data_IF_938975585441
#
_entry.id   IF_938975585441
#
_cell.length_a   1.000
_cell.length_b   1.000
_cell.length_c   1.000
_cell.angle_alpha   90.00
_cell.angle_beta   90.00
_cell.angle_gamma   90.00
#
_symmetry.space_group_name_H-M   'P 1'
#
loop_
_entity.id
_entity.type
_entity.pdbx_description
1 polymer ?
#
# COMPACT_ATOMS: atom_id res chain seq x y z
N UNK A 1 21.72 7.47 -19.35
CA UNK A 1 21.06 8.27 -17.78
C UNK A 1 19.88 8.45 -18.10
N UNK A 2 18.80 7.87 -16.96
CA UNK A 2 17.68 7.61 -17.10
C UNK A 2 17.04 8.55 -17.00
N UNK A 3 16.06 9.80 -18.02
CA UNK A 3 15.09 10.34 -17.82
C UNK A 3 14.00 10.24 -18.04
N UNK A 4 13.11 10.26 -16.95
CA UNK A 4 11.75 9.91 -17.03
C UNK A 4 11.05 11.12 -16.59
N UNK A 5 9.86 11.52 -17.50
CA UNK A 5 8.72 12.44 -16.39
C UNK A 5 7.86 11.62 -15.00
N UNK A 6 7.73 12.50 -13.87
CA UNK A 6 7.11 12.04 -13.12
C UNK A 6 5.36 11.63 -13.36
N UNK A 7 5.02 10.56 -13.27
CA UNK A 7 3.55 10.13 -13.47
C UNK A 7 2.76 10.98 -12.65
N UNK A 8 2.46 11.77 -12.22
CA UNK A 8 1.58 12.60 -11.45
C UNK A 8 2.11 13.95 -12.01
N UNK A 9 2.91 14.56 -11.57
CA UNK A 9 3.01 15.95 -11.62
C UNK A 9 3.73 16.83 -12.92
N UNK A 10 3.99 15.79 -13.65
CA UNK A 10 5.28 16.01 -14.65
C UNK A 10 6.16 16.96 -14.82
N UNK A 11 6.65 16.55 -13.28
CA UNK A 11 8.26 17.45 -12.98
C UNK A 11 9.17 15.83 -13.86
N UNK A 12 10.21 16.17 -14.55
CA UNK A 12 11.34 15.26 -15.15
C UNK A 12 12.40 15.37 -13.91
N UNK A 13 12.52 13.56 -13.65
CA UNK A 13 13.63 13.06 -13.28
C UNK A 13 14.45 12.49 -13.61
N UNK A 14 15.89 13.09 -13.69
CA UNK A 14 17.17 12.64 -14.29
C UNK A 14 18.27 12.21 -13.31
N UNK A 15 18.35 11.12 -13.61
CA UNK A 15 19.38 10.27 -12.97
C UNK A 15 21.03 11.08 -12.95
N UNK A 16 21.19 11.38 -12.37
CA UNK A 16 22.82 12.07 -12.40
C UNK A 16 24.18 11.32 -12.05
N UNK A 17 23.85 9.79 -11.98
CA UNK A 17 24.69 8.86 -11.94
C UNK A 17 25.37 8.60 -10.93
N UNK A 18 25.14 9.63 -9.20
CA UNK A 18 25.93 9.92 -8.38
C UNK A 18 24.67 9.28 -6.65
N UNK A 19 23.89 8.52 -7.26
CA UNK A 19 22.34 8.50 -6.49
C UNK A 19 22.02 9.51 -6.41
N UNK A 20 21.87 10.86 -6.70
CA UNK A 20 21.14 11.76 -6.67
C UNK A 20 20.34 12.12 -8.24
N UNK A 21 19.31 12.59 -8.16
CA UNK A 21 18.47 13.35 -8.98
C UNK A 21 18.15 14.49 -8.89
N UNK A 22 18.19 14.79 -10.47
CA UNK A 22 17.54 16.27 -10.55
C UNK A 22 16.36 16.29 -11.53
N UNK A 23 15.32 16.78 -10.26
CA UNK A 23 13.84 16.80 -10.61
C UNK A 23 13.95 18.62 -11.26
N UNK A 24 13.28 18.48 -12.37
CA UNK A 24 13.23 19.91 -12.74
C UNK A 24 11.42 19.98 -13.28
N UNK A 25 10.69 20.95 -12.84
CA UNK A 25 9.70 21.33 -13.30
C UNK A 25 9.82 22.25 -14.75
N UNK A 26 9.44 21.79 -15.65
CA UNK A 26 9.33 22.05 -17.00
C UNK A 26 8.49 23.17 -17.23
N UNK A 27 7.08 23.52 -16.21
CA UNK A 27 6.39 24.43 -16.38
C UNK A 27 6.95 26.10 -15.59
N UNK A 28 8.16 25.66 -14.53
CA UNK A 28 8.25 27.04 -14.03
C UNK A 28 9.90 27.01 -14.34
N UNK A 29 10.58 26.14 -14.79
CA UNK A 29 11.87 26.24 -15.33
C UNK A 29 12.48 25.75 -13.59
N UNK A 30 11.86 26.22 -12.65
CA UNK A 30 12.45 25.32 -11.42
C UNK A 30 13.40 24.13 -11.35
N UNK A 31 13.91 24.05 -10.50
CA UNK A 31 14.95 22.47 -10.35
C UNK A 31 15.54 22.29 -9.14
N UNK A 32 15.56 21.64 -8.77
CA UNK A 32 16.59 20.71 -7.45
C UNK A 32 17.11 19.66 -7.97
N UNK A 33 18.13 19.28 -6.92
CA UNK A 33 18.44 18.17 -6.52
C UNK A 33 18.19 17.23 -5.73
N UNK A 34 17.88 16.12 -5.63
CA UNK A 34 17.25 15.64 -4.55
C UNK A 34 18.45 14.27 -4.53
N UNK A 35 18.48 13.45 -2.89
CA UNK A 35 19.17 12.13 -3.35
C UNK A 35 18.23 10.92 -3.54
N UNK A 36 18.17 9.79 -4.22
CA UNK A 36 16.90 8.91 -4.58
C UNK A 36 16.34 8.55 -3.67
N UNK A 37 16.44 8.98 -2.08
CA UNK A 37 16.23 8.23 -0.80
C UNK A 37 15.20 9.96 -0.28
N UNK A 38 15.18 10.51 -1.18
CA UNK A 38 13.84 11.58 -0.88
C UNK A 38 14.77 12.92 0.14
N UNK A 39 15.89 12.83 0.04
CA UNK A 39 16.75 14.02 1.14
C UNK A 39 17.02 14.93 -0.15
N UNK A 40 16.51 16.08 0.18
CA UNK A 40 16.79 17.63 -0.17
C UNK A 40 18.32 17.88 -0.52
N UNK A 41 19.05 18.23 -1.64
CA UNK A 41 20.46 18.77 -1.89
C UNK A 41 20.44 20.31 -1.75
N UNK A 42 19.22 20.39 -2.80
CA UNK A 42 19.92 21.95 -3.44
C UNK A 42 18.91 22.18 -4.66
N UNK A 43 18.78 23.71 -4.71
CA UNK A 43 17.86 23.82 -5.78
C UNK A 43 16.22 24.97 -5.09
N UNK A 44 15.77 25.09 -6.09
CA UNK A 44 14.17 25.64 -5.28
C UNK A 44 12.73 25.12 -5.87
N UNK A 45 12.85 24.04 -5.87
CA UNK A 45 11.82 22.78 -5.64
C UNK A 45 11.78 21.81 -4.23
N UNK A 46 11.40 22.43 -3.09
CA UNK A 46 11.21 21.75 -1.64
C UNK A 46 10.56 20.31 -1.81
N UNK A 47 10.42 19.75 -2.30
CA UNK A 47 8.87 18.58 -2.64
C UNK A 47 9.67 17.28 -4.06
N UNK A 48 9.99 16.09 -4.04
CA UNK A 48 9.46 15.50 -4.73
C UNK A 48 8.85 14.23 -4.56
N UNK A 49 8.41 13.37 -5.56
CA UNK A 49 7.78 12.14 -5.42
C UNK A 49 9.30 11.01 -4.85
N UNK A 50 9.39 10.04 -3.98
CA UNK A 50 10.48 9.72 -3.36
C UNK A 50 10.40 8.08 -4.12
N UNK A 51 9.49 7.86 -4.79
CA UNK A 51 9.25 6.17 -5.39
C UNK A 51 9.89 6.64 -7.03
N UNK A 52 9.32 7.69 -6.89
CA UNK A 52 10.34 7.58 -8.21
C UNK A 52 11.48 8.53 -8.38
N UNK A 53 11.90 9.17 -7.26
CA UNK A 53 13.30 9.50 -6.89
C UNK A 53 14.05 8.03 -6.78
N UNK A 54 13.20 7.15 -6.05
CA UNK A 54 14.05 6.04 -6.11
C UNK A 54 13.82 5.41 -7.31
N UNK A 55 12.92 5.14 -8.39
CA UNK A 55 12.44 4.34 -9.89
C UNK A 55 13.67 5.50 -10.60
N UNK A 56 14.15 6.34 -10.49
CA UNK A 56 15.43 7.07 -11.36
C UNK A 56 16.57 6.67 -10.62
N UNK A 57 17.09 7.30 -9.63
CA UNK A 57 18.58 7.44 -9.39
C UNK A 57 18.62 6.39 -8.25
N UNK A 58 17.51 5.34 -7.67
CA UNK A 58 17.72 4.37 -6.73
C UNK A 58 18.71 3.38 -7.25
N UNK A 59 19.13 2.69 -6.43
CA UNK A 59 20.31 1.33 -6.82
C UNK A 59 19.90 0.62 -7.00
N UNK A 60 20.47 0.10 -8.33
CA UNK A 60 20.39 -1.49 -8.93
C UNK A 60 20.45 -1.91 -8.40
N UNK A 61 19.81 -3.53 -8.73
CA UNK A 61 20.73 -4.68 -8.16
C UNK A 61 21.66 -5.18 -8.57
N UNK A 62 22.74 -5.78 -8.01
CA UNK A 62 24.34 -6.20 -8.54
C UNK A 62 23.69 -6.90 -9.96
N UNK A 63 24.39 -6.55 -11.46
CA UNK A 63 24.27 -7.71 -12.31
C UNK A 63 23.87 -9.25 -12.15
N UNK A 64 24.75 -9.45 -10.50
CA UNK A 64 24.74 -11.23 -10.34
C UNK A 64 23.49 -11.60 -9.58
N UNK A 65 22.91 -10.62 -9.25
CA UNK A 65 22.10 -10.80 -7.95
C UNK A 65 20.12 -10.52 -9.41
N UNK A 66 20.10 -10.18 -10.92
CA UNK A 66 19.60 -10.19 -11.71
C UNK A 66 19.00 -11.62 -12.40
N UNK A 67 19.14 -12.63 -11.55
CA UNK A 67 18.91 -13.56 -11.98
C UNK A 67 17.36 -14.48 -12.20
N UNK A 68 16.56 -13.19 -12.80
CA UNK A 68 15.31 -13.66 -13.20
C UNK A 68 14.99 -13.63 -14.77
N UNK A 69 15.87 -12.91 -15.57
CA UNK A 69 15.44 -12.83 -16.84
C UNK A 69 15.85 -13.95 -17.67
N UNK A 70 16.09 -15.20 -17.47
CA UNK A 70 16.48 -16.40 -18.46
C UNK A 70 15.73 -18.05 -18.12
N UNK A 71 14.41 -17.61 -17.49
CA UNK A 71 13.84 -18.87 -17.41
C UNK A 71 11.92 -19.25 -17.46
N UNK A 72 11.94 -18.48 -18.45
CA UNK A 72 10.41 -18.81 -18.61
C UNK A 72 9.73 -19.23 -19.48
N UNK A 73 9.17 -20.62 -19.61
CA UNK A 73 8.63 -20.45 -21.02
C UNK A 73 6.99 -19.99 -21.02
N UNK A 74 6.55 -19.65 -21.52
CA UNK A 74 5.38 -18.52 -22.08
C UNK A 74 4.06 -19.36 -21.91
N UNK A 75 2.98 -19.54 -21.70
CA UNK A 75 1.91 -19.44 -20.59
C UNK A 75 1.08 -20.90 -20.65
N UNK A 76 0.85 -21.48 -19.41
CA UNK A 76 -0.26 -22.88 -19.33
C UNK A 76 -1.45 -21.94 -19.21
N UNK A 77 -2.16 -22.65 -19.74
CA UNK A 77 -3.47 -22.06 -20.68
C UNK A 77 -4.06 -22.40 -19.00
N UNK A 78 -5.15 -21.08 -18.48
CA UNK A 78 -5.85 -21.40 -17.27
C UNK A 78 -7.26 -22.31 -17.90
N UNK A 79 -7.19 -23.58 -17.44
CA UNK A 79 -8.46 -23.93 -17.63
C UNK A 79 -9.22 -23.30 -17.03
N UNK A 80 -10.56 -22.84 -17.03
CA UNK A 80 -11.31 -22.49 -16.48
C UNK A 80 -12.83 -23.36 -15.14
N UNK A 81 -12.60 -23.05 -14.31
CA UNK A 81 -13.29 -23.95 -13.49
C UNK A 81 -15.08 -23.18 -12.64
N UNK A 82 -15.91 -23.49 -12.45
CA UNK A 82 -17.45 -23.14 -12.30
C UNK A 82 -17.93 -22.36 -11.46
N UNK A 83 -18.70 -21.22 -11.84
CA UNK A 83 -19.68 -20.90 -10.33
C UNK A 83 -20.25 -21.19 -9.64
N UNK A 84 -20.24 -20.81 -8.67
CA UNK A 84 -20.81 -20.96 -7.55
C UNK A 84 -22.15 -20.49 -6.85
N UNK A 85 -23.36 -20.79 -7.25
CA UNK A 85 -24.79 -20.20 -6.67
C UNK A 85 -25.35 -20.50 -5.60
N UNK A 86 -25.67 -19.61 -4.62
CA UNK A 86 -26.69 -19.63 -3.23
C UNK A 86 -25.83 -20.24 -2.57
N UNK A 87 -26.23 -18.85 -1.34
CA UNK A 87 -26.49 -19.46 0.05
C UNK A 87 -26.47 -18.16 0.61
N UNK A 88 -28.12 -17.79 1.55
CA UNK A 88 -28.42 -17.09 1.94
C UNK A 88 -27.86 -15.86 2.93
N UNK A 89 -27.42 -14.39 2.46
CA UNK A 89 -27.24 -13.89 3.72
C UNK A 89 -28.30 -13.45 4.54
N UNK A 90 -27.83 -13.40 5.48
CA UNK A 90 -29.14 -13.27 6.71
C UNK A 90 -28.18 -12.57 7.68
N UNK A 91 -28.55 -11.21 7.84
CA UNK A 91 -28.39 -10.05 8.62
C UNK A 91 -28.25 -9.08 8.37
N UNK A 92 -28.72 -8.02 7.65
CA UNK A 92 -29.21 -6.53 7.94
C UNK A 92 -30.56 -6.27 7.37
N UNK A 93 -31.72 -6.89 7.97
CA UNK A 93 -33.38 -6.57 7.31
C UNK A 93 -33.63 -5.73 8.91
N UNK A 94 -32.94 -4.57 8.70
CA UNK A 94 -33.78 -3.11 9.29
C UNK A 94 -34.91 -3.20 7.89
N UNK A 95 -35.89 -2.49 8.14
CA UNK A 95 -37.19 -2.15 7.36
C UNK A 95 -36.89 -1.54 6.14
N UNK A 96 -36.82 -1.36 4.94
CA UNK A 96 -36.66 -1.51 3.63
C UNK A 96 -37.51 -0.22 3.23
N UNK A 97 -36.82 0.81 3.98
CA UNK A 97 -37.21 2.16 2.91
C UNK A 97 -35.96 2.28 2.08
N UNK A 98 -36.01 2.19 1.01
CA UNK A 98 -34.92 2.37 0.23
C UNK A 98 -34.57 3.50 0.43
N UNK A 99 -33.08 4.20 0.92
CA UNK A 99 -32.57 5.42 0.63
C UNK A 99 -32.86 6.10 -0.39
N UNK A 100 -33.14 7.49 0.17
CA UNK A 100 -33.48 8.16 -1.29
C UNK A 100 -32.88 8.47 -2.00
N UNK A 101 -32.21 7.73 -3.22
CA UNK A 101 -31.21 8.48 -4.46
C UNK A 101 -31.67 9.94 -4.67
N UNK A 102 -30.69 10.78 -4.09
CA UNK A 102 -30.46 12.18 -3.85
C UNK A 102 -29.95 12.05 -5.69
N UNK A 103 -30.46 12.89 -6.47
CA UNK A 103 -29.68 13.42 -7.78
C UNK A 103 -28.44 14.60 -7.26
N UNK A 104 -27.38 14.28 -8.77
CA UNK A 104 -26.88 15.39 -8.57
C UNK A 104 -27.61 16.65 -9.03
N UNK A 105 -27.04 17.92 -8.17
CA UNK A 105 -27.61 19.19 -8.44
C UNK A 105 -26.45 19.93 -8.66
N UNK A 106 -25.53 19.92 -8.61
CA UNK A 106 -24.46 20.97 -9.11
C UNK A 106 -24.44 21.64 -7.88
N UNK A 107 -22.72 21.84 -7.30
CA UNK A 107 -22.40 22.98 -6.32
C UNK A 107 -21.97 24.21 -6.99
N UNK A 108 -22.15 25.32 -6.90
CA UNK A 108 -21.89 26.57 -7.15
C UNK A 108 -20.05 26.78 -6.80
N UNK A 109 -20.33 26.47 -5.67
CA UNK A 109 -19.21 26.63 -4.62
C UNK A 109 -19.12 27.97 -4.18
N UNK A 110 -17.99 28.33 -3.51
CA UNK A 110 -17.60 29.57 -2.55
C UNK A 110 -16.16 29.56 -2.86
N UNK A 111 -15.63 30.95 -2.73
CA UNK A 111 -14.52 31.42 -3.04
C UNK A 111 -13.76 31.32 -1.55
N UNK A 112 -13.16 30.99 -1.18
CA UNK A 112 -12.35 31.16 0.28
C UNK A 112 -10.48 31.52 -0.12
N UNK A 113 -10.00 31.50 0.80
CA UNK A 113 -8.56 31.93 0.74
C UNK A 113 -7.53 30.65 0.38
N UNK A 114 -8.42 29.86 -0.15
CA UNK A 114 -7.55 28.55 -0.87
C UNK A 114 -8.31 28.50 -1.73
N UNK A 115 -8.95 29.13 -2.65
CA UNK A 115 -9.25 29.25 -3.70
C UNK A 115 -10.67 28.77 -3.77
N UNK A 116 -11.44 28.22 -5.18
CA UNK A 116 -12.74 27.90 -5.16
C UNK A 116 -13.34 26.53 -4.44
N UNK A 117 -13.81 26.50 -3.61
CA UNK A 117 -14.16 25.38 -2.98
C UNK A 117 -15.77 25.09 -2.82
N UNK A 118 -16.03 23.95 -2.12
CA UNK A 118 -17.66 23.40 -2.12
C UNK A 118 -18.08 24.29 -1.52
N UNK A 119 -19.85 25.38 -1.66
CA UNK A 119 -20.43 26.14 -0.68
C UNK A 119 -20.45 25.64 0.59
N UNK A 120 -20.47 24.21 0.82
CA UNK A 120 -19.98 23.51 2.36
C UNK A 120 -18.93 23.34 3.07
N UNK A 121 -17.76 24.23 2.44
CA UNK A 121 -16.02 24.15 3.03
C UNK A 121 -16.09 24.29 4.23
N UNK A 122 -15.55 23.60 4.85
CA UNK A 122 -15.12 23.54 6.14
C UNK A 122 -13.73 23.32 6.71
N UNK A 123 -12.78 24.11 6.71
CA UNK A 123 -11.37 23.93 6.90
C UNK A 123 -10.88 23.24 8.38
N UNK A 124 -10.27 22.29 7.47
CA UNK A 124 -10.06 20.76 8.89
C UNK A 124 -9.51 21.17 10.18
N UNK A 125 -8.70 22.81 9.65
CA UNK A 125 -8.24 23.16 11.07
C UNK A 125 -9.41 23.77 12.09
N UNK A 126 -10.65 23.98 11.36
CA UNK A 126 -11.31 24.57 12.61
C UNK A 126 -11.62 23.58 13.35
N UNK A 127 -11.84 21.66 12.43
CA UNK A 127 -11.91 21.31 13.70
C UNK A 127 -10.95 20.70 14.49
N UNK A 128 -9.90 20.61 14.55
CA UNK A 128 -8.86 20.51 15.31
C UNK A 128 -8.78 21.78 16.41
N UNK A 129 -9.05 22.93 15.99
CA UNK A 129 -9.42 24.30 17.01
C UNK A 129 -9.97 24.03 18.01
N UNK A 130 -11.30 23.34 17.46
CA UNK A 130 -12.74 23.24 18.34
C UNK A 130 -12.87 22.53 18.50
N UNK A 131 -11.95 20.92 18.74
CA UNK A 131 -12.24 19.75 19.80
C UNK A 131 -11.89 20.34 21.16
N UNK A 132 -12.64 19.62 21.93
CA UNK A 132 -13.04 19.37 23.07
C UNK A 132 -11.73 18.88 24.40
N UNK A 133 -11.07 17.85 23.35
CA UNK A 133 -10.29 17.30 24.21
C UNK A 133 -8.86 17.54 23.13
N UNK A 134 -8.30 18.97 22.84
CA UNK A 134 -7.21 19.19 21.82
C UNK A 134 -5.91 18.47 22.63
N UNK A 135 -5.39 18.66 23.58
CA UNK A 135 -4.48 17.64 24.24
C UNK A 135 -4.62 16.52 23.66
N UNK A 136 -5.50 15.64 23.14
CA UNK A 136 -5.55 14.18 23.18
C UNK A 136 -5.37 13.94 21.50
N UNK A 137 -4.83 15.01 20.40
CA UNK A 137 -5.18 15.14 19.24
C UNK A 137 -3.38 14.58 19.03
N UNK A 138 -3.02 13.99 18.36
CA UNK A 138 -1.56 13.44 17.84
C UNK A 138 -0.67 14.93 17.44
N UNK A 139 0.32 14.72 17.69
CA UNK A 139 0.92 16.13 16.76
C UNK A 139 0.78 16.56 14.94
N UNK A 140 1.03 15.10 14.64
CA UNK A 140 0.80 14.62 13.26
C UNK A 140 -0.53 15.02 12.65
N UNK A 141 -1.62 15.34 13.48
CA UNK A 141 -2.93 15.80 12.53
C UNK A 141 -3.04 17.34 12.82
N UNK A 142 -2.01 18.10 12.92
CA UNK A 142 -1.72 19.42 12.90
C UNK A 142 -0.79 19.86 11.41
N UNK A 143 -0.39 18.65 11.32
CA UNK A 143 0.61 19.05 10.24
C UNK A 143 0.76 19.10 8.84
N UNK A 144 0.70 20.13 7.75
CA UNK A 144 0.02 20.27 6.29
C UNK A 144 1.11 20.21 5.46
N UNK A 145 0.99 19.69 4.33
CA UNK A 145 2.09 18.91 3.29
C UNK A 145 1.44 18.96 2.30
N UNK A 146 0.51 19.63 1.27
CA UNK A 146 0.06 19.45 0.36
C UNK A 146 1.17 19.20 -0.91
N UNK A 147 0.23 18.71 -2.20
CA UNK A 147 1.39 18.23 -2.70
C UNK A 147 1.02 19.14 -3.76
N UNK A 148 2.72 20.03 -4.01
CA UNK A 148 2.89 21.05 -4.83
C UNK A 148 3.38 20.65 -6.44
N UNK A 149 2.60 21.57 -6.91
CA UNK A 149 2.73 21.60 -8.65
C UNK A 149 1.17 21.70 -9.28
N UNK A 150 0.05 21.60 -8.62
CA UNK A 150 -0.98 21.61 -9.18
C UNK A 150 -1.69 20.07 -10.10
N UNK A 151 -2.84 20.33 -10.97
CA UNK A 151 -3.13 19.40 -11.74
C UNK A 151 -2.05 19.32 -12.77
N UNK A 152 -1.66 18.25 -13.45
CA UNK A 152 -1.13 18.15 -14.82
C UNK A 152 -1.50 16.83 -15.30
N UNK A 153 -1.67 17.19 -16.63
CA UNK A 153 -2.30 15.71 -17.53
C UNK A 153 -0.98 14.75 -17.54
N UNK A 154 -1.73 13.11 -17.20
CA UNK A 154 -0.12 12.33 -17.64
C UNK A 154 -0.86 11.23 -19.08
N UNK A 155 0.46 10.80 -19.37
CA UNK A 155 0.11 9.78 -20.72
C UNK A 155 -0.61 8.74 -20.18
N UNK A 156 -1.46 8.46 -20.61
CA UNK A 156 -2.24 6.75 -20.60
C UNK A 156 -1.45 5.63 -20.33
N UNK A 157 -0.42 5.79 -21.45
CA UNK A 157 0.85 4.50 -21.78
C UNK A 157 1.16 3.76 -20.24
N UNK A 158 1.47 4.57 -18.98
CA UNK A 158 1.58 3.71 -17.89
C UNK A 158 0.92 2.82 -17.31
N UNK A 159 -0.44 2.65 -18.13
CA UNK A 159 -1.59 1.95 -17.65
C UNK A 159 -1.52 0.70 -18.44
N UNK A 160 -0.59 0.75 -19.31
CA UNK A 160 -1.01 -0.14 -20.88
C UNK A 160 -0.13 -0.62 -21.14
N UNK A 161 1.23 0.09 -21.60
CA UNK A 161 2.07 -0.20 -22.01
C UNK A 161 3.02 -1.66 -21.03
N UNK A 162 3.92 -2.14 -21.75
CA UNK A 162 4.48 -3.67 -21.01
C UNK A 162 6.04 -3.03 -20.49
N UNK A 163 6.83 -1.94 -21.48
CA UNK A 163 7.85 -1.57 -20.99
C UNK A 163 8.09 -0.97 -20.01
N UNK A 164 6.91 -0.20 -19.81
CA UNK A 164 6.77 0.56 -18.10
C UNK A 164 5.80 -0.20 -17.33
N UNK A 165 5.68 -1.57 -17.00
CA UNK A 165 5.31 -2.75 -16.41
C UNK A 165 6.78 -3.17 -16.12
N UNK A 166 7.52 -3.58 -16.91
CA UNK A 166 8.68 -3.89 -16.67
C UNK A 166 9.93 -3.34 -16.36
N UNK A 167 10.05 -2.28 -16.25
CA UNK A 167 10.86 -1.20 -15.59
C UNK A 167 9.94 -1.03 -13.90
N UNK A 168 8.72 -1.26 -13.95
CA UNK A 168 7.99 -1.06 -12.20
C UNK A 168 8.95 -2.51 -11.58
N UNK A 169 8.88 -3.54 -12.31
CA UNK A 169 9.46 -4.36 -11.73
C UNK A 169 10.47 -3.95 -11.17
N UNK A 170 11.69 -3.71 -12.37
CA UNK A 170 13.05 -3.80 -11.40
C UNK A 170 13.04 -2.67 -10.69
N UNK A 171 12.47 -1.48 -10.22
CA UNK A 171 12.62 -0.28 -10.17
C UNK A 171 11.27 -0.17 -8.47
N UNK A 172 10.60 -0.52 -8.77
CA UNK A 172 9.30 -0.85 -7.66
C UNK A 172 9.52 -2.24 -6.96
N UNK A 173 9.01 -3.22 -7.43
CA UNK A 173 8.58 -4.43 -7.00
C UNK A 173 9.88 -5.29 -6.31
N UNK A 174 10.84 -5.18 -7.16
CA UNK A 174 12.25 -5.53 -6.32
C UNK A 174 12.97 -4.76 -5.51
N UNK A 175 12.49 -3.62 -5.00
CA UNK A 175 13.16 -2.47 -4.23
C UNK A 175 12.45 -1.88 -2.86
N UNK A 176 10.73 -1.67 -2.94
CA UNK A 176 9.82 -1.53 -1.93
C UNK A 176 9.65 -2.32 -0.85
N UNK A 177 9.12 -1.75 0.03
CA UNK A 177 8.77 -2.74 1.26
C UNK A 177 6.93 -3.12 0.79
N UNK A 178 6.94 -4.51 0.63
CA UNK A 178 5.69 -4.82 0.13
C UNK A 178 4.78 -5.50 1.65
N UNK A 179 4.11 -5.75 1.73
CA UNK A 179 2.73 -6.27 2.94
C UNK A 179 3.01 -7.78 2.38
N UNK A 180 2.91 -8.62 2.95
CA UNK A 180 2.53 -9.79 2.02
C UNK A 180 1.42 -10.16 3.11
N UNK A 181 1.52 -10.33 4.63
CA UNK A 181 0.48 -10.90 5.65
C UNK A 181 0.19 -10.38 6.78
N UNK A 182 -0.35 -10.79 7.45
CA UNK A 182 -0.53 -10.81 9.41
C UNK A 182 0.17 -11.84 10.07
N UNK A 183 0.55 -11.55 10.74
CA UNK A 183 1.46 -12.64 11.87
C UNK A 183 0.90 -13.31 11.84
N UNK A 184 -0.95 -12.91 12.27
CA UNK A 184 -1.64 -14.32 12.57
C UNK A 184 -2.32 -15.03 11.66
N UNK A 185 -1.58 -14.89 10.29
CA UNK A 185 -1.68 -15.62 9.31
C UNK A 185 -0.95 -16.48 9.52
N UNK A 186 0.54 -16.73 10.06
CA UNK A 186 1.45 -17.37 10.14
C UNK A 186 1.46 -17.65 11.78
N UNK A 187 0.61 -18.07 12.44
CA UNK A 187 0.79 -17.87 13.93
C UNK A 187 1.76 -18.61 14.42
N UNK A 188 1.76 -19.93 13.90
CA UNK A 188 2.80 -21.10 14.40
C UNK A 188 4.23 -20.98 13.68
N UNK A 189 5.40 -20.94 14.36
CA UNK A 189 7.07 -22.00 13.46
C UNK A 189 6.50 -22.79 12.27
N UNK A 190 7.06 -22.75 11.28
CA UNK A 190 6.72 -23.48 10.37
C UNK A 190 5.84 -23.04 9.65
N UNK A 191 4.42 -21.86 9.90
CA UNK A 191 3.39 -21.46 8.92
C UNK A 191 4.15 -20.39 8.46
N UNK A 192 3.57 -20.99 6.78
CA UNK A 192 4.33 -19.91 5.82
C UNK A 192 2.99 -19.35 4.56
N UNK A 193 3.72 -17.58 3.50
CA UNK A 193 2.67 -17.66 3.15
C UNK A 193 3.89 -17.75 1.67
N UNK A 194 2.93 -18.51 0.70
CA UNK A 194 3.41 -18.56 -0.53
C UNK A 194 2.92 -17.28 -1.16
N UNK A 195 3.81 -16.21 -1.30
CA UNK A 195 3.98 -14.92 -2.04
C UNK A 195 4.27 -14.69 -3.65
N UNK A 196 3.63 -13.99 -4.04
CA UNK A 196 3.59 -13.86 -5.86
C UNK A 196 3.06 -12.36 -5.97
N UNK A 197 3.98 -11.87 -6.85
CA UNK A 197 3.85 -10.33 -7.39
C UNK A 197 4.95 -9.96 -8.53
N UNK A 198 4.00 -9.61 -9.71
CA UNK A 198 4.61 -10.08 -10.96
C UNK A 198 5.08 -11.28 -11.18
N UNK A 199 6.31 -11.05 -11.96
CA UNK A 199 7.08 -12.85 -12.24
C UNK A 199 7.57 -12.95 -11.12
N UNK A 200 7.93 -12.05 -9.86
CA UNK A 200 8.32 -12.71 -8.90
C UNK A 200 7.94 -13.82 -7.66
N UNK A 201 8.35 -14.79 -7.12
CA UNK A 201 8.11 -15.59 -5.42
C UNK A 201 8.37 -15.32 -4.63
N UNK A 202 8.07 -15.39 -3.44
CA UNK A 202 8.71 -15.94 -2.15
C UNK A 202 7.94 -16.46 -1.43
N UNK A 203 8.53 -17.52 -0.72
CA UNK A 203 7.76 -17.80 0.67
C UNK A 203 8.36 -17.15 1.83
N UNK A 204 6.96 -17.01 2.60
CA UNK A 204 7.73 -15.77 3.92
C UNK A 204 7.07 -17.01 5.20
N UNK A 205 8.26 -17.02 6.07
CA UNK A 205 7.91 -18.27 7.16
C UNK A 205 7.92 -17.03 8.43
N UNK A 206 6.84 -17.99 8.96
CA UNK A 206 7.30 -17.84 10.87
C UNK A 206 8.73 -19.02 11.45
N UNK A 207 9.89 -18.00 10.92
CA UNK A 207 11.10 -19.31 11.66
C UNK A 207 11.51 -19.40 12.66
N UNK A 208 10.74 -18.31 13.70
CA UNK A 208 11.30 -18.48 15.43
C UNK A 208 10.12 -18.13 15.67
N UNK A 209 9.79 -17.81 17.19
CA UNK A 209 9.12 -17.41 17.93
C UNK A 209 8.31 -16.65 17.65
N UNK A 210 9.22 -15.00 17.84
CA UNK A 210 8.87 -13.91 17.01
C UNK A 210 9.82 -13.59 15.85
N UNK A 211 10.10 -14.47 15.36
CA UNK A 211 10.78 -14.63 14.16
C UNK A 211 10.12 -14.70 12.51
N UNK A 212 10.55 -14.11 11.67
CA UNK A 212 9.90 -14.83 10.30
C UNK A 212 11.09 -14.43 9.55
N UNK A 213 10.68 -14.78 8.32
CA UNK A 213 12.32 -14.90 7.28
C UNK A 213 11.61 -14.70 5.73
N UNK A 214 11.41 -14.55 4.62
CA UNK A 214 11.55 -14.52 3.73
C UNK A 214 12.88 -14.85 2.63
N UNK A 215 12.33 -16.07 1.68
CA UNK A 215 13.26 -17.05 0.64
C UNK A 215 12.65 -16.47 -0.91
N UNK A 216 13.40 -16.39 -1.50
CA UNK A 216 13.00 -16.86 -3.08
C UNK A 216 12.61 -18.49 -2.95
N UNK A 217 11.25 -18.41 -3.73
CA UNK A 217 10.62 -19.50 -3.77
C UNK A 217 11.02 -20.60 -4.71
N UNK A 218 11.99 -20.89 -4.94
CA UNK A 218 12.93 -21.55 -6.01
C UNK A 218 13.77 -22.68 -5.77
N UNK A 219 13.86 -24.03 -6.02
CA UNK A 219 14.89 -24.56 -5.83
C UNK A 219 16.20 -24.43 -6.91
N UNK A 220 17.17 -24.07 -6.00
CA UNK A 220 18.46 -23.92 -6.87
C UNK A 220 19.17 -24.71 -7.50
N UNK A 221 18.43 -26.07 -7.35
CA UNK A 221 19.42 -26.80 -8.55
C UNK A 221 18.53 -27.24 -9.79
N UNK A 222 17.37 -27.48 -9.80
CA UNK A 222 16.47 -26.49 -11.38
C UNK A 222 15.48 -25.95 -11.25
N UNK A 223 15.54 -24.66 -10.43
CA UNK A 223 14.21 -24.00 -10.45
C UNK A 223 12.81 -24.75 -9.94
N UNK A 224 12.74 -25.66 -9.74
CA UNK A 224 11.58 -26.44 -9.12
C UNK A 224 10.61 -25.27 -7.90
N UNK A 225 9.66 -24.69 -8.32
CA UNK A 225 8.92 -24.15 -7.77
C UNK A 225 9.01 -24.58 -6.01
N UNK A 226 9.35 -24.61 -4.50
CA UNK A 226 9.41 -24.92 -3.66
C UNK A 226 8.07 -25.37 -3.00
N UNK A 227 6.97 -24.20 -2.65
CA UNK A 227 5.84 -24.33 -2.75
C UNK A 227 4.65 -23.45 -2.93
N UNK A 228 3.59 -24.39 -3.48
CA UNK A 228 2.67 -24.01 -4.41
C UNK A 228 1.38 -22.93 -3.85
N UNK A 229 1.48 -23.04 -2.59
CA UNK A 229 -0.08 -22.85 -2.11
C UNK A 229 0.88 -22.29 -0.18
N UNK A 230 -0.04 -21.62 0.44
CA UNK A 230 -0.11 -21.10 1.80
C UNK A 230 0.26 -22.74 2.24
N UNK A 231 0.82 -22.72 3.45
CA UNK A 231 1.54 -23.75 4.36
C UNK A 231 1.14 -23.65 5.91
N UNK A 232 1.61 -24.56 6.76
CA UNK A 232 1.49 -24.66 8.23
C UNK A 232 1.99 -25.46 8.37
N UNK A 233 3.41 -25.26 9.58
CA UNK A 233 3.90 -26.43 10.48
C UNK A 233 5.52 -26.76 9.40
N UNK A 234 5.44 -26.29 8.41
CA UNK A 234 7.16 -26.42 7.37
C UNK A 234 8.01 -27.05 8.71
N UNK A 235 9.05 -28.23 8.62
CA UNK A 235 10.22 -28.04 9.17
C UNK A 235 11.35 -27.83 8.02
N UNK A 236 10.88 -27.76 7.14
CA UNK A 236 11.84 -27.58 5.97
C UNK A 236 11.13 -27.45 4.84
N UNK A 237 12.02 -26.97 3.61
CA UNK A 237 11.66 -26.45 2.58
C UNK A 237 12.25 -27.49 1.67
N UNK A 238 11.37 -28.74 1.15
CA UNK A 238 11.74 -30.05 0.40
C UNK A 238 10.89 -30.01 -1.04
N UNK A 239 12.48 -29.68 -2.44
CA UNK A 239 11.91 -29.74 -3.56
C UNK A 239 11.35 -31.21 -4.02
N UNK A 240 10.01 -30.75 -4.52
CA UNK A 240 9.39 -32.10 -5.01
C UNK A 240 10.10 -32.83 -6.13
N UNK A 241 10.98 -32.21 -6.47
CA UNK A 241 11.73 -32.93 -7.94
C UNK A 241 13.23 -33.96 -7.60
N UNK A 242 13.76 -33.24 -6.85
CA UNK A 242 15.06 -34.03 -6.37
C UNK A 242 15.18 -34.49 -4.94
N UNK A 243 14.25 -33.59 -4.00
CA UNK A 243 14.50 -34.03 -2.84
C UNK A 243 15.61 -33.00 -1.84
N UNK A 244 16.25 -32.67 -2.89
CA UNK A 244 17.39 -31.28 -1.82
C UNK A 244 16.07 -29.98 -1.22
N UNK A 245 16.75 -29.97 -0.02
CA UNK A 245 15.18 -29.33 0.87
C UNK A 245 16.54 -28.13 1.76
N UNK A 246 16.17 -27.34 2.16
CA UNK A 246 16.47 -25.76 3.31
C UNK A 246 15.68 -25.63 4.36
N UNK A 247 16.65 -25.15 5.12
CA UNK A 247 15.49 -25.08 6.41
C UNK A 247 14.79 -23.70 6.51
N UNK A 248 14.02 -23.06 7.30
CA UNK A 248 13.03 -22.15 7.57
C UNK A 248 13.93 -20.95 7.40
N UNK A 249 15.00 -21.01 7.58
CA UNK A 249 15.96 -19.60 7.46
C UNK A 249 16.50 -19.62 6.16
N UNK A 250 16.29 -20.56 5.22
CA UNK A 250 17.11 -20.66 3.81
C UNK A 250 18.14 -21.27 3.50
N UNK A 251 19.00 -21.47 5.03
CA UNK A 251 20.13 -22.47 4.88
C UNK A 251 19.77 -23.89 4.25
N UNK A 252 21.06 -24.09 3.16
CA UNK A 252 20.62 -25.46 2.78
C UNK A 252 20.95 -26.41 3.97
N UNK A 253 19.87 -27.58 3.86
CA UNK A 253 20.24 -28.64 4.33
C UNK A 253 20.44 -30.19 3.77
N UNK A 254 19.79 -30.94 2.87
CA UNK A 254 20.35 -31.92 2.26
C UNK A 254 19.86 -32.11 0.84
N UNK A 255 20.95 -32.49 0.63
CA UNK A 255 21.40 -33.00 -0.97
C UNK A 255 20.96 -34.44 -1.62
N UNK A 256 20.28 -34.85 -1.76
CA UNK A 256 19.83 -35.98 -2.03
C UNK A 256 20.85 -36.99 -2.43
N UNK A 257 21.49 -38.00 -1.59
CA UNK A 257 22.42 -38.67 -2.38
C UNK A 257 24.00 -37.67 -2.51
N UNK A 258 23.86 -36.82 -1.46
CA UNK A 258 25.17 -35.96 -1.94
C UNK A 258 26.78 -36.87 -1.71
N UNK A 259 26.57 -38.04 -0.65
CA UNK A 259 27.99 -38.70 -1.25
C UNK A 259 28.56 -39.18 -2.67
N UNK A 260 27.26 -39.16 -3.69
CA UNK A 260 27.51 -39.58 -5.22
C UNK A 260 27.89 -38.08 -5.98
N UNK A 261 27.89 -36.98 -5.24
CA UNK A 261 28.43 -36.01 -5.74
C UNK A 261 29.40 -34.81 -5.06
N UNK A 262 30.81 -35.46 -4.62
CA UNK A 262 31.96 -34.65 -3.87
C UNK A 262 31.71 -33.15 -4.37
N UNK A 263 31.99 -32.20 -3.86
CA UNK A 263 31.85 -30.98 -4.11
C UNK A 263 30.20 -30.08 -4.20
N UNK A 264 29.42 -30.99 -4.42
CA UNK A 264 28.15 -30.25 -5.26
C UNK A 264 27.78 -29.21 -3.63
N UNK A 265 27.98 -29.47 -2.37
CA UNK A 265 27.35 -28.76 -1.40
C UNK A 265 27.78 -27.38 -1.48
N UNK A 266 29.50 -27.21 -1.31
CA UNK A 266 29.77 -25.94 -1.37
C UNK A 266 29.44 -25.06 -2.66
N UNK A 267 28.81 -25.46 -3.96
CA UNK A 267 27.71 -24.80 -5.24
C UNK A 267 26.73 -25.04 -4.66
N UNK A 268 25.68 -25.65 -3.77
CA UNK A 268 24.75 -25.87 -3.49
C UNK A 268 24.46 -24.20 -2.54
N UNK A 269 23.87 -23.29 -3.26
CA UNK A 269 23.73 -22.18 -2.09
C UNK A 269 22.81 -22.21 -1.49
N UNK A 270 22.31 -21.18 -0.46
CA UNK A 270 21.30 -21.03 0.42
C UNK A 270 20.23 -20.14 -0.52
N UNK A 271 19.14 -20.02 -0.10
CA UNK A 271 18.16 -19.66 -0.75
C UNK A 271 18.03 -18.22 -0.83
N UNK A 272 18.00 -17.67 -1.71
CA UNK A 272 18.32 -15.65 -1.70
C UNK A 272 17.30 -15.52 -0.99
N UNK A 273 18.17 -14.60 0.34
CA UNK A 273 16.71 -13.75 1.32
C UNK A 273 16.35 -12.80 0.18
N UNK A 274 15.27 -12.31 1.40
CA UNK A 274 14.28 -10.76 0.79
C UNK A 274 14.67 -10.30 2.20
N UNK A 275 15.11 -8.69 2.61
CA UNK A 275 14.57 -8.28 3.72
C UNK A 275 13.48 -8.39 4.10
N UNK A 276 12.97 -8.73 5.57
CA UNK A 276 11.37 -8.72 6.30
C UNK A 276 11.31 -7.86 7.58
N UNK A 277 10.28 -7.34 7.76
CA UNK A 277 10.29 -6.82 9.17
C UNK A 277 8.62 -6.46 9.14
N UNK A 278 8.44 -5.97 10.79
CA UNK A 278 6.41 -6.21 11.06
C UNK A 278 7.05 -5.15 11.15
N UNK A 279 4.77 -4.45 11.62
CA UNK A 279 5.02 -3.02 12.11
C UNK A 279 3.82 -3.12 12.11
N UNK A 280 2.90 -3.19 13.61
CA UNK A 280 1.26 -3.50 13.96
C UNK A 280 0.76 -4.42 13.39
N UNK A 281 1.51 -5.68 13.53
CA UNK A 281 0.87 -6.87 13.34
C UNK A 281 1.17 -7.69 11.89
N UNK A 282 1.86 -6.48 11.16
CA UNK A 282 1.79 -6.86 9.05
C UNK A 282 3.11 -6.97 9.00
N UNK A 283 2.95 -8.18 8.29
CA UNK A 283 4.78 -8.96 7.52
C UNK A 283 4.94 -8.36 6.38
N UNK A 284 5.83 -8.13 6.20
CA UNK A 284 6.53 -6.76 4.99
C UNK A 284 7.79 -7.84 4.56
N UNK A 285 8.10 -7.62 3.04
CA UNK A 285 9.17 -7.54 2.33
C UNK A 285 10.07 -6.89 1.52
N UNK A 286 10.92 -6.92 1.34
CA UNK A 286 11.49 -5.92 0.57
C UNK A 286 12.41 -7.21 -0.04
N UNK A 287 12.58 -7.52 -1.28
CA UNK A 287 13.90 -8.22 -2.31
C UNK A 287 14.80 -7.58 -2.07
N UNK A 288 15.22 -6.25 -1.98
CA UNK A 288 16.56 -5.34 -2.18
C UNK A 288 17.15 -5.97 -0.84
N UNK A 289 17.97 -6.78 -0.63
CA UNK A 289 18.95 -6.95 0.47
C UNK A 289 19.73 -5.51 0.58
N UNK A 290 19.92 -4.71 0.26
CA UNK A 290 20.50 -2.87 0.75
C UNK A 290 19.30 -2.18 0.87
N UNK A 291 17.84 -2.46 1.13
CA UNK A 291 17.08 -1.91 1.68
C UNK A 291 16.82 -1.16 2.64
N UNK A 292 16.91 -0.25 3.41
CA UNK A 292 16.79 0.67 4.37
C UNK A 292 15.66 -0.15 5.39
N UNK A 293 15.74 0.16 6.70
CA UNK A 293 14.87 -0.30 7.36
C UNK A 293 13.19 -0.20 7.17
N UNK A 294 12.40 -0.79 7.55
CA UNK A 294 11.01 -0.44 7.66
C UNK A 294 10.54 0.67 8.01
N UNK A 295 10.81 0.89 9.23
CA UNK A 295 10.40 2.08 9.68
C UNK A 295 10.71 2.90 9.28
N UNK A 296 11.82 3.59 9.24
CA UNK A 296 12.81 4.46 7.54
C UNK A 296 11.26 4.76 6.76
N UNK A 297 11.70 3.64 6.12
CA UNK A 297 10.95 3.51 4.80
C UNK A 297 9.18 4.37 4.92
N UNK A 298 8.85 3.98 6.11
CA UNK A 298 7.25 4.03 6.28
C UNK A 298 7.12 5.93 6.81
N UNK A 299 8.53 6.34 7.56
CA UNK A 299 8.65 7.45 7.75
C UNK A 299 7.77 7.54 9.35
N UNK A 300 8.22 8.67 9.76
CA UNK A 300 7.57 9.58 11.58
C UNK A 300 6.12 9.53 11.54
N UNK A 301 5.81 10.17 10.60
CA UNK A 301 4.76 10.90 10.36
C UNK A 301 3.47 9.67 9.43
N UNK A 302 4.11 8.64 9.40
CA UNK A 302 2.85 7.59 9.25
C UNK A 302 2.97 6.62 10.66
N UNK A 303 4.00 6.61 11.47
CA UNK A 303 4.64 5.88 12.20
C UNK A 303 3.19 6.55 13.63
N UNK A 304 3.65 7.85 13.41
CA UNK A 304 2.95 8.72 14.44
C UNK A 304 1.20 8.95 14.22
N UNK A 305 0.98 8.87 13.02
CA UNK A 305 -0.49 8.96 12.68
C UNK A 305 -1.45 7.34 12.97
N UNK A 306 -1.10 6.50 12.93
CA UNK A 306 -1.17 5.22 13.63
C UNK A 306 -1.24 4.50 14.77
N UNK A 307 -0.25 5.31 15.49
CA UNK A 307 0.18 4.85 16.91
C UNK A 307 -1.13 4.45 17.87
N UNK A 308 -2.27 5.28 17.94
CA UNK A 308 -3.48 5.16 18.45
C UNK A 308 -4.10 3.91 18.22
N UNK A 309 -3.95 3.28 16.88
CA UNK A 309 -4.73 2.16 16.17
C UNK A 309 -4.83 0.85 16.44
N UNK A 310 -3.33 0.53 17.43
CA UNK A 310 -2.65 -0.49 18.20
C UNK A 310 -3.43 -1.67 17.26
N UNK A 311 -2.84 -1.89 15.91
CA UNK A 311 -3.09 -2.87 15.00
C UNK A 311 -2.91 -4.12 15.01
N UNK A 312 -1.62 -4.43 16.25
CA UNK A 312 -1.25 -5.17 16.90
C UNK A 312 -2.52 -5.86 17.63
N UNK A 313 -3.19 -5.32 18.08
CA UNK A 313 -4.37 -5.04 18.93
C UNK A 313 -5.83 -5.83 17.47
N UNK A 314 -5.41 -6.07 16.80
CA UNK A 314 -6.30 -6.55 15.75
C UNK A 314 -6.62 -7.65 14.69
N UNK A 315 -7.67 -8.51 14.77
CA UNK A 315 -7.27 -9.49 14.03
C UNK A 315 -7.93 -9.71 12.65
N UNK A 316 -7.82 -10.13 11.35
CA UNK A 316 -8.29 -10.53 10.29
C UNK A 316 -9.64 -11.11 10.52
N UNK A 317 -10.70 -10.78 10.54
CA UNK A 317 -12.21 -11.42 10.52
C UNK A 317 -12.21 -12.01 9.17
N UNK A 318 -12.25 -11.24 8.35
CA UNK A 318 -12.34 -11.97 6.30
C UNK A 318 -11.33 -11.21 5.50
N UNK A 319 -11.15 -11.98 4.70
CA UNK A 319 -10.36 -12.13 3.50
C UNK A 319 -11.05 -11.96 2.29
N UNK A 320 -11.32 -11.15 1.28
CA UNK A 320 -11.63 -11.47 0.13
C UNK A 320 -10.64 -11.15 -0.89
N UNK A 321 -10.27 -11.60 -1.79
CA UNK A 321 -9.48 -11.23 -3.03
C UNK A 321 -10.32 -12.01 -4.16
N UNK A 322 -9.92 -10.69 -5.52
CA UNK A 322 -10.48 -11.05 -6.55
C UNK A 322 -9.25 -10.46 -7.94
N UNK A 323 -9.33 -11.36 -8.78
CA UNK A 323 -8.81 -10.67 -9.89
C UNK A 323 -9.29 -9.66 -11.00
N UNK A 324 -9.12 -8.63 -10.66
CA UNK A 324 -9.16 -7.52 -11.03
C UNK A 324 -8.60 -7.14 -12.77
N UNK A 325 -8.96 -6.85 -13.76
CA UNK A 325 -8.75 -6.91 -15.20
C UNK A 325 -7.93 -5.61 -15.12
N UNK A 326 -7.75 -4.98 -14.27
CA UNK A 326 -6.82 -3.66 -14.55
C UNK A 326 -5.41 -3.54 -13.89
N UNK A 327 -4.76 -2.60 -14.13
CA UNK A 327 -3.29 -1.94 -13.96
C UNK A 327 -3.42 -1.92 -12.42
N UNK A 328 -2.46 -1.93 -11.87
CA UNK A 328 -2.96 -2.02 -9.85
C UNK A 328 -2.47 -0.59 -9.97
N UNK A 329 -1.57 0.60 -10.58
CA UNK A 329 -2.25 1.82 -10.21
C UNK A 329 -3.77 2.57 -10.42
N UNK A 330 -4.15 2.27 -11.04
CA UNK A 330 -5.42 2.61 -11.44
C UNK A 330 -6.61 1.93 -10.24
N UNK A 331 -6.42 0.81 -9.71
CA UNK A 331 -6.51 0.02 -8.28
C UNK A 331 -6.37 0.97 -7.66
N UNK A 332 -4.94 1.38 -7.35
CA UNK A 332 -4.77 2.34 -5.94
C UNK A 332 -5.02 3.72 -6.12
N UNK A 333 -5.25 4.52 -7.19
CA UNK A 333 -5.91 5.64 -7.74
C UNK A 333 -6.55 6.19 -6.95
N UNK A 334 -7.79 4.95 -7.38
CA UNK A 334 -9.14 4.84 -6.86
C UNK A 334 -8.86 5.41 -5.37
N UNK A 335 -7.95 4.66 -4.35
CA UNK A 335 -7.97 4.71 -2.83
C UNK A 335 -7.72 5.79 -2.53
N UNK A 336 -6.78 6.83 -3.62
CA UNK A 336 -5.89 7.86 -2.84
C UNK A 336 -6.63 8.83 -3.21
N UNK A 337 -8.15 9.17 -4.01
CA UNK A 337 -8.64 10.03 -3.83
C UNK A 337 -10.29 9.64 -3.35
N UNK A 338 -10.80 10.81 -3.16
CA UNK A 338 -12.21 11.11 -2.87
C UNK A 338 -13.30 11.68 -3.84
N UNK A 339 -12.54 12.03 -4.96
CA UNK A 339 -13.58 12.95 -5.86
C UNK A 339 -14.47 11.98 -6.73
N UNK A 340 -14.10 10.90 -6.26
CA UNK A 340 -15.25 9.92 -6.97
C UNK A 340 -16.17 9.64 -6.58
N UNK A 341 -16.32 9.87 -5.06
CA UNK A 341 -17.08 9.57 -4.45
C UNK A 341 -18.37 10.16 -4.43
N UNK A 342 -18.25 11.35 -5.06
CA UNK A 342 -19.41 11.85 -4.80
C UNK A 342 -20.44 11.36 -6.34
N UNK A 343 -19.57 10.87 -7.26
CA UNK A 343 -20.20 10.36 -8.68
C UNK A 343 -20.64 8.85 -7.94
N UNK A 344 -19.75 7.74 -7.82
CA UNK A 344 -19.93 6.10 -7.87
C UNK A 344 -20.36 5.70 -6.61
N UNK A 345 -20.41 6.42 -5.44
CA UNK A 345 -20.41 5.93 -3.79
C UNK A 345 -21.82 7.00 -3.28
N UNK A 346 -23.25 7.46 -4.26
CA UNK A 346 -24.51 8.32 -3.65
C UNK A 346 -24.73 7.55 -2.28
N UNK A 347 -24.70 6.39 -2.10
CA UNK A 347 -25.40 5.99 -0.89
C UNK A 347 -24.49 6.08 0.36
N UNK A 348 -23.13 6.21 0.29
CA UNK A 348 -22.18 6.25 1.09
C UNK A 348 -22.41 7.79 1.92
N UNK A 349 -22.80 8.61 0.80
CA UNK A 349 -22.94 10.27 1.24
C UNK A 349 -24.46 9.88 2.11
N UNK A 350 -25.18 9.47 1.63
CA UNK A 350 -26.59 9.59 2.53
C UNK A 350 -26.50 8.82 3.93
N UNK A 351 -25.77 7.38 3.95
CA UNK A 351 -25.58 6.98 5.26
C UNK A 351 -24.48 7.75 6.14
N UNK A 352 -24.19 8.75 6.07
CA UNK A 352 -23.41 9.52 6.70
C UNK A 352 -21.65 9.69 6.43
N UNK A 353 -21.79 9.23 5.37
CA UNK A 353 -19.89 9.48 4.73
C UNK A 353 -19.57 10.92 4.21
N UNK A 354 -20.80 11.83 4.04
CA UNK A 354 -20.38 13.15 3.89
C UNK A 354 -19.80 13.60 2.32
N UNK A 355 -20.35 14.90 2.00
CA UNK A 355 -19.56 15.26 0.73
C UNK A 355 -17.66 15.57 0.70
N UNK A 356 -17.46 15.05 -0.36
CA UNK A 356 -15.73 14.43 -0.42
C UNK A 356 -15.20 15.25 -1.82
N UNK A 357 -15.94 16.77 -1.65
CA UNK A 357 -15.29 17.88 -2.90
C UNK A 357 -13.78 18.29 -1.49
N UNK A 358 -14.15 17.75 -0.31
CA UNK A 358 -12.90 19.33 0.22
C UNK A 358 -11.73 18.20 0.99
N UNK A 359 -11.55 17.20 0.56
CA UNK A 359 -11.01 16.41 1.17
C UNK A 359 -9.18 17.18 1.21
N UNK A 360 -8.61 17.21 2.57
CA UNK A 360 -7.46 17.22 2.33
C UNK A 360 -6.41 16.57 2.15
N UNK A 361 -5.42 16.26 0.97
CA UNK A 361 -4.37 15.58 0.68
C UNK A 361 -3.26 15.89 1.05
N UNK A 362 -2.40 15.50 2.13
CA UNK A 362 -0.66 15.34 2.65
C UNK A 362 0.01 14.55 1.98
N UNK A 363 1.16 14.62 1.47
CA UNK A 363 2.28 13.65 1.21
C UNK A 363 3.67 13.64 1.95
N UNK A 364 3.96 12.56 2.52
CA UNK A 364 5.04 12.54 3.46
C UNK A 364 6.31 11.69 3.17
N UNK A 365 6.70 11.83 1.82
CA UNK A 365 7.36 11.01 1.42
C UNK A 365 6.64 9.59 0.98
N UNK A 366 7.15 8.43 1.71
CA UNK A 366 6.46 7.15 1.03
C UNK A 366 4.76 7.38 1.41
N UNK A 367 4.50 7.96 2.25
CA UNK A 367 3.36 7.63 2.59
C UNK A 367 1.87 9.20 2.47
N UNK A 368 1.27 8.87 1.96
CA UNK A 368 0.06 10.03 1.39
C UNK A 368 -1.06 9.41 2.75
N UNK A 369 -1.63 11.36 2.68
CA UNK A 369 -2.68 10.95 3.83
C UNK A 369 -4.03 12.00 3.16
N UNK A 370 -4.93 11.58 2.90
CA UNK A 370 -6.11 11.81 2.51
C UNK A 370 -7.13 12.38 4.07
N UNK A 371 -6.91 13.12 4.69
CA UNK A 371 -7.99 13.87 5.68
C UNK A 371 -9.16 13.94 4.82
N UNK A 372 -9.91 13.28 5.68
CA UNK A 372 -12.03 13.99 5.19
C UNK A 372 -12.44 14.18 6.81
N UNK A 373 -14.41 15.04 6.60
CA UNK A 373 -15.30 14.77 7.63
C UNK A 373 -15.86 13.94 6.73
N UNK A 374 -15.87 12.90 6.94
CA UNK A 374 -16.41 11.89 6.22
C UNK A 374 -18.34 11.98 7.33
N UNK A 375 -17.95 12.07 8.44
CA UNK A 375 -19.39 11.48 9.11
C UNK A 375 -19.90 12.67 9.05
N UNK A 376 -21.41 12.86 8.46
CA UNK A 376 -22.70 13.59 8.99
C UNK A 376 -22.93 14.99 8.52
N UNK A 377 -21.84 15.05 7.15
CA UNK A 377 -21.66 16.67 6.66
C UNK A 377 -22.66 16.97 5.55
N UNK A 378 -23.31 17.92 4.96
CA UNK A 378 -24.12 18.32 3.93
C UNK A 378 -23.23 18.12 2.75
N UNK A 379 -24.03 17.73 1.73
CA UNK A 379 -23.66 18.11 0.41
C UNK A 379 -24.68 18.37 -0.46
N UNK A 380 -23.96 19.85 -0.91
CA UNK A 380 -24.73 20.61 -1.77
C UNK A 380 -25.26 19.98 -3.35
N UNK A 381 -24.26 19.57 -3.65
CA UNK A 381 -24.07 18.84 -5.02
C UNK A 381 -25.47 17.65 -4.76
N UNK A 382 -26.06 17.19 -3.72
CA UNK A 382 -27.18 15.89 -3.59
C UNK A 382 -28.22 17.18 -2.91
N UNK A 383 -28.45 18.45 -3.03
CA UNK A 383 -28.98 19.07 -2.62
C UNK A 383 -29.55 18.63 -0.61
N UNK A 384 -28.51 18.00 -0.05
CA UNK A 384 -28.51 17.47 1.20
C UNK A 384 -27.79 18.67 2.18
N UNK A 385 -28.83 19.35 3.38
CA UNK A 385 -27.87 20.37 3.95
C UNK A 385 -28.64 19.70 5.72
N UNK A 386 -27.38 19.50 6.10
CA UNK A 386 -27.55 18.98 7.53
C UNK A 386 -26.99 20.40 7.96
N UNK A 387 -28.12 20.44 9.45
CA UNK A 387 -27.85 21.78 10.18
C UNK A 387 -26.63 21.29 11.05
N UNK A 388 -26.17 22.14 11.94
CA UNK A 388 -25.19 21.83 12.86
C UNK A 388 -25.79 20.99 13.99
N UNK A 389 -27.59 21.52 14.50
CA UNK A 389 -27.83 20.60 15.36
C UNK A 389 -28.05 19.24 14.74
N UNK A 390 -28.37 18.54 13.49
CA UNK A 390 -28.07 17.20 13.11
C UNK A 390 -26.74 16.73 13.05
N UNK A 391 -26.17 17.49 12.76
CA UNK A 391 -24.59 16.86 12.40
C UNK A 391 -24.28 16.61 13.94
N UNK A 392 -24.48 17.37 14.70
CA UNK A 392 -23.54 17.34 16.16
C UNK A 392 -24.56 16.07 16.81
N UNK A 393 -25.94 16.03 16.96
CA UNK A 393 -26.70 15.05 17.01
C UNK A 393 -26.47 13.95 16.65
N UNK A 394 -25.64 13.45 14.88
CA UNK A 394 -25.00 12.44 14.49
C UNK A 394 -23.83 12.07 15.18
N UNK A 395 -23.00 12.81 15.30
CA UNK A 395 -21.40 12.70 16.13
C UNK A 395 -21.54 12.37 17.40
N UNK A 396 -23.03 12.54 18.30
CA UNK A 396 -22.98 12.18 19.49
C UNK A 396 -23.88 10.81 19.40
N UNK A 397 -24.27 10.69 18.62
CA UNK A 397 -24.96 9.09 18.51
C UNK A 397 -23.78 8.14 18.55
N UNK A 398 -22.74 8.55 17.46
CA UNK A 398 -21.93 7.79 17.01
C UNK A 398 -20.82 7.47 18.05
N UNK A 399 -20.55 8.99 18.82
CA UNK A 399 -19.52 8.61 19.74
C UNK A 399 -20.46 7.77 21.30
N UNK A 400 -21.81 7.73 21.53
CA UNK A 400 -22.55 7.11 22.36
C UNK A 400 -22.61 5.48 22.00
N UNK A 401 -23.03 4.81 20.61
CA UNK A 401 -22.78 3.87 20.01
C UNK A 401 -20.99 3.47 20.24
N UNK A 402 -19.67 3.98 19.70
CA UNK A 402 -18.60 3.36 20.14
C UNK A 402 -18.74 3.35 21.63
N UNK A 403 -18.80 4.44 22.85
CA UNK A 403 -18.95 3.90 24.01
C UNK A 403 -19.72 2.70 24.53
N UNK A 404 -20.92 2.72 24.36
CA UNK A 404 -21.60 1.49 24.53
C UNK A 404 -20.82 0.15 23.91
N UNK A 405 -20.79 0.26 22.81
CA UNK A 405 -20.02 -0.97 22.50
C UNK A 405 -18.25 -1.27 22.99
N UNK A 406 -17.61 -0.23 23.48
CA UNK A 406 -16.38 -0.24 24.04
C UNK A 406 -16.58 -1.03 25.64
N UNK A 407 -17.62 -0.34 25.93
CA UNK A 407 -18.45 -0.44 27.71
C UNK A 407 -18.62 -2.60 27.35
N UNK A 408 -18.94 -2.66 26.23
CA UNK A 408 -19.42 -4.49 26.55
C UNK A 408 -18.50 -5.07 26.19
N UNK A 409 -17.38 -4.62 25.62
CA UNK A 409 -16.10 -5.87 25.33
C UNK A 409 -14.48 -5.07 26.38
N UNK A 410 -14.89 -4.15 27.24
CA UNK A 410 -13.58 -3.88 27.68
C UNK A 410 -14.47 -3.21 29.53
N UNK A 411 -15.85 -3.42 30.00
CA UNK A 411 -16.61 -2.78 30.91
C UNK A 411 -16.75 -1.35 30.82
N UNK A 412 -17.12 -1.15 32.26
CA UNK A 412 -17.33 0.53 32.54
C UNK A 412 -16.39 1.56 32.28
#
# INVERSE_FOLDING_TARGET
MLVEPHPINGMEYADQGDGTVRVTDHKTGRWSRFRFDGVWLEGELTHADPHFLMFIGGPKLPPEMDIFYAMSPLPLELKETPSAAEAPVNGLRGTRTEPPVLMYTGDPGVETDKGMRSSSYIDMQYFLENDRRPELIPDVFWLENPMHGGPAKISTDRFHEKRLHDLEVERIWKKAWQMVCREDDIPQVGDYHAYKIAHLSYIVVRSGENTFSAHQNICLHRARLLCDRHGRGAREFRCPYHGWSWKLDGSLKEITTEWDFPGVREDAGQLPAAQVATWGGFVFINPDPDAEPLEDFLGPEMLAHYAKYRFEHRYKQAHVQRVIGANWKVVMEAFMEGYHVIGTHPQIMVAGGGDSADIRYDVFGNWGRAQHISAGTASPQRGRYVTKEEALAHFQASADFNREFLRGIIGD
#
